data_IF_507348742637
#
_entry.id   IF_507348742637
#
_cell.length_a   1.000
_cell.length_b   1.000
_cell.length_c   1.000
_cell.angle_alpha   90.00
_cell.angle_beta   90.00
_cell.angle_gamma   90.00
#
_symmetry.space_group_name_H-M   'P 1'
#
loop_
_entity.id
_entity.type
_entity.pdbx_description
1 polymer ?
#
# COMPACT_ATOMS: atom_id res chain seq x y z
N UNK A 1 9.09 -17.83 -8.12
CA UNK A 1 8.62 -17.38 -9.06
C UNK A 1 6.87 -17.26 -9.35
N UNK A 2 6.38 -16.37 -8.76
CA UNK A 2 5.07 -16.00 -8.42
C UNK A 2 5.05 -14.36 -8.71
N UNK A 3 5.88 -14.34 -9.57
CA UNK A 3 5.67 -13.74 -11.22
C UNK A 3 4.50 -13.15 -11.72
N UNK A 4 4.70 -12.04 -12.00
CA UNK A 4 3.65 -11.23 -12.68
C UNK A 4 2.51 -11.31 -13.60
N UNK A 5 2.00 -12.33 -13.28
CA UNK A 5 0.26 -13.22 -13.99
C UNK A 5 -0.52 -12.92 -13.25
N UNK A 6 -0.11 -13.17 -11.97
CA UNK A 6 -1.54 -12.78 -11.05
C UNK A 6 -1.93 -11.15 -11.17
N UNK A 7 -0.98 -10.27 -11.52
CA UNK A 7 -1.34 -8.61 -11.37
C UNK A 7 -1.75 -8.27 -12.27
N UNK A 8 -1.93 -9.49 -13.80
CA UNK A 8 -2.46 -9.20 -15.14
C UNK A 8 -3.90 -9.79 -14.70
N UNK A 9 -4.23 -10.70 -14.00
CA UNK A 9 -5.49 -11.13 -13.71
C UNK A 9 -6.45 -9.98 -13.41
N UNK A 10 -6.19 -9.19 -12.48
CA UNK A 10 -7.55 -7.84 -12.16
C UNK A 10 -7.17 -7.04 -12.81
N UNK A 11 -6.39 -6.83 -14.32
CA UNK A 11 -6.61 -5.94 -14.98
C UNK A 11 -7.30 -6.34 -16.51
N UNK A 12 -8.40 -5.96 -16.70
CA UNK A 12 -9.03 -6.55 -17.94
C UNK A 12 -7.94 -6.54 -19.59
N UNK A 13 -8.61 -7.92 -19.72
CA UNK A 13 -7.89 -9.24 -20.83
C UNK A 13 -7.56 -7.96 -22.10
N UNK A 14 -7.46 -6.92 -22.46
CA UNK A 14 -7.05 -6.57 -23.69
C UNK A 14 -5.37 -6.22 -24.19
N UNK A 15 -4.76 -5.84 -23.29
CA UNK A 15 -3.90 -5.47 -23.21
C UNK A 15 -2.64 -6.23 -23.18
N UNK A 16 -2.65 -7.14 -23.23
CA UNK A 16 -1.42 -8.43 -22.89
C UNK A 16 -0.26 -8.95 -24.57
N UNK A 17 -0.29 -8.14 -25.62
CA UNK A 17 0.35 -8.45 -27.15
C UNK A 17 1.63 -7.44 -26.67
N UNK A 18 0.99 -6.16 -26.15
CA UNK A 18 2.02 -5.03 -25.84
C UNK A 18 3.56 -5.29 -25.28
N UNK A 19 3.46 -6.10 -24.36
CA UNK A 19 4.48 -5.66 -23.21
C UNK A 19 5.28 -7.04 -23.29
N UNK A 20 6.24 -7.83 -24.33
CA UNK A 20 7.05 -8.74 -24.29
C UNK A 20 8.43 -7.58 -23.62
N UNK A 21 8.11 -6.82 -23.77
CA UNK A 21 9.70 -5.79 -23.51
C UNK A 21 9.43 -5.28 -22.38
N UNK A 22 8.78 -5.28 -21.41
CA UNK A 22 8.83 -4.56 -19.91
C UNK A 22 9.88 -5.10 -19.06
N UNK A 23 11.22 -4.48 -19.25
CA UNK A 23 12.65 -4.81 -18.73
C UNK A 23 11.70 -4.70 -17.08
N UNK A 24 11.66 -5.85 -16.21
CA UNK A 24 11.69 -6.35 -15.16
C UNK A 24 12.95 -5.29 -14.20
N UNK A 25 13.02 -4.39 -13.05
CA UNK A 25 14.38 -3.64 -12.99
C UNK A 25 15.16 -5.01 -12.27
N UNK A 26 16.79 -4.97 -12.48
CA UNK A 26 17.05 -6.39 -11.65
C UNK A 26 16.93 -6.27 -9.90
N UNK A 27 16.72 -7.11 -9.64
CA UNK A 27 16.91 -7.60 -8.14
C UNK A 27 18.31 -7.17 -7.43
N UNK A 28 18.83 -6.23 -7.50
CA UNK A 28 20.26 -5.66 -7.18
C UNK A 28 20.95 -4.35 -6.82
N UNK A 29 20.77 -3.45 -5.89
CA UNK A 29 21.15 -2.31 -5.74
C UNK A 29 20.72 -0.95 -6.12
N UNK A 30 19.15 -1.06 -6.17
CA UNK A 30 19.05 0.60 -6.41
C UNK A 30 19.03 0.95 -5.38
N UNK A 31 19.53 1.92 -5.00
CA UNK A 31 19.70 3.02 -3.62
C UNK A 31 18.31 3.90 -3.79
N UNK A 32 17.13 3.57 -3.49
CA UNK A 32 16.27 4.71 -3.18
C UNK A 32 17.14 6.04 -3.19
N UNK A 33 16.92 7.10 -3.53
CA UNK A 33 17.09 8.47 -2.90
C UNK A 33 16.78 8.53 -1.65
N UNK A 34 17.38 8.53 -0.30
CA UNK A 34 16.71 9.26 1.14
C UNK A 34 15.93 10.35 0.61
N UNK A 35 14.93 10.62 0.55
CA UNK A 35 13.94 11.86 0.99
C UNK A 35 14.47 12.28 2.16
N UNK A 36 15.24 13.18 2.08
CA UNK A 36 15.41 14.04 3.59
C UNK A 36 14.52 15.11 3.89
N UNK A 37 14.22 15.66 5.02
CA UNK A 37 13.13 17.12 5.28
C UNK A 37 11.86 17.01 5.26
N UNK A 38 10.89 16.54 6.17
CA UNK A 38 9.84 16.96 6.44
C UNK A 38 9.80 15.70 7.86
N UNK A 39 10.74 14.89 8.36
CA UNK A 39 10.97 14.04 8.89
C UNK A 39 11.05 13.69 10.31
N UNK A 40 11.36 15.00 11.03
CA UNK A 40 11.41 14.74 12.59
C UNK A 40 10.57 14.40 13.50
N UNK A 41 9.50 14.85 13.16
CA UNK A 41 8.34 14.42 14.85
C UNK A 41 7.67 13.32 14.18
N UNK A 42 7.18 13.37 13.14
CA UNK A 42 6.65 11.37 12.57
C UNK A 42 7.81 10.65 12.77
N UNK A 43 9.20 10.89 12.53
CA UNK A 43 9.85 9.37 13.00
C UNK A 43 10.36 9.09 14.22
N UNK A 44 10.21 9.99 15.21
CA UNK A 44 10.10 9.81 16.77
C UNK A 44 9.25 8.95 16.95
N UNK A 45 8.05 9.38 16.31
CA UNK A 45 6.33 8.31 16.99
C UNK A 45 6.29 7.20 15.95
N UNK A 46 6.99 7.14 14.63
CA UNK A 46 6.89 5.85 14.02
C UNK A 46 8.16 5.04 14.81
N UNK A 47 9.17 5.81 14.93
CA UNK A 47 10.09 5.14 15.27
C UNK A 47 10.16 4.89 16.96
N UNK A 48 9.81 5.17 17.62
CA UNK A 48 8.93 4.50 18.57
C UNK A 48 7.97 3.39 18.67
N UNK A 49 7.12 3.75 17.61
CA UNK A 49 5.81 2.21 17.10
C UNK A 49 6.30 1.06 16.93
N UNK A 50 7.55 1.41 15.79
CA UNK A 50 8.20 0.58 15.13
C UNK A 50 9.43 -0.10 16.33
N UNK A 51 9.89 0.61 17.30
CA UNK A 51 10.71 0.39 18.16
C UNK A 51 9.99 -0.66 19.30
N UNK A 52 8.74 -0.16 19.99
CA UNK A 52 8.00 -1.01 20.72
C UNK A 52 7.55 -1.90 20.40
N UNK A 53 6.79 -2.47 18.81
CA UNK A 53 6.81 -2.79 18.16
C UNK A 53 7.40 -3.98 17.96
N UNK A 54 8.77 -3.81 17.42
CA UNK A 54 9.79 -4.43 16.82
C UNK A 54 10.65 -4.70 18.49
N UNK A 55 10.49 -3.80 19.11
CA UNK A 55 11.80 -4.66 20.41
C UNK A 55 10.74 -5.78 21.31
N UNK A 56 9.46 -5.25 21.56
CA UNK A 56 8.25 -5.97 21.97
C UNK A 56 8.48 -8.09 20.96
N UNK A 57 8.38 -7.73 19.51
CA UNK A 57 8.39 -8.88 18.65
C UNK A 57 9.14 -9.70 18.82
N UNK A 58 11.14 -9.35 18.87
CA UNK A 58 12.06 -9.87 19.18
C UNK A 58 12.46 -10.51 20.28
N UNK A 59 11.99 -9.78 21.16
CA UNK A 59 12.39 -9.86 22.98
C UNK A 59 11.85 -10.95 23.09
N UNK A 60 10.17 -11.56 22.85
CA UNK A 60 9.44 -12.44 23.30
C UNK A 60 9.13 -13.64 22.99
N UNK A 61 9.92 -14.60 22.18
CA UNK A 61 9.64 -15.82 21.65
C UNK A 61 9.82 -16.98 22.60
N UNK A 62 10.00 -16.76 24.42
CA UNK A 62 9.94 -17.15 25.01
C UNK A 62 8.69 -17.29 26.09
N UNK A 63 7.96 -16.23 26.06
CA UNK A 63 6.83 -16.23 27.31
C UNK A 63 5.61 -15.61 26.41
N UNK A 64 4.51 -16.93 26.66
CA UNK A 64 3.13 -16.91 26.30
C UNK A 64 2.24 -15.58 26.93
N UNK A 65 3.05 -14.28 27.02
CA UNK A 65 2.27 -13.28 27.54
C UNK A 65 1.61 -12.22 26.33
N UNK A 66 2.05 -12.78 24.70
CA UNK A 66 1.61 -12.26 23.81
C UNK A 66 0.06 -12.96 23.52
N UNK A 67 -0.69 -13.50 23.71
CA UNK A 67 -1.48 -14.28 23.42
C UNK A 67 -2.80 -13.10 24.09
N UNK A 68 -2.74 -12.01 25.14
CA UNK A 68 -3.11 -11.09 25.74
C UNK A 68 -3.45 -9.46 25.25
N UNK A 69 -2.24 -9.53 24.16
CA UNK A 69 -1.98 -8.11 23.81
C UNK A 69 -1.79 -7.93 22.39
N UNK A 70 -1.93 -8.78 21.59
CA UNK A 70 -2.24 -9.14 19.88
C UNK A 70 -3.58 -9.45 20.05
N UNK A 71 -4.84 -9.59 20.34
CA UNK A 71 -5.82 -9.94 20.57
C UNK A 71 -7.14 -10.19 19.60
N UNK A 72 -6.99 -8.46 18.80
CA UNK A 72 -7.93 -7.78 18.19
C UNK A 72 -7.94 -8.36 16.21
N UNK A 73 -6.80 -8.87 16.00
CA UNK A 73 -6.23 -8.54 14.45
C UNK A 73 -4.86 -9.38 13.71
N UNK A 74 -5.10 -9.75 12.68
CA UNK A 74 -3.89 -10.66 12.14
C UNK A 74 -2.68 -10.03 12.08
N UNK A 75 -1.12 -10.42 12.57
CA UNK A 75 -0.06 -9.89 12.41
C UNK A 75 -0.06 -9.19 11.00
N UNK A 76 -0.24 -10.13 10.05
CA UNK A 76 0.11 -9.31 8.59
C UNK A 76 -1.03 -8.35 8.39
N UNK A 77 -2.35 -7.83 8.99
CA UNK A 77 -2.63 -6.43 9.26
C UNK A 77 -1.38 -5.27 9.99
N UNK A 78 -0.96 -5.68 10.89
CA UNK A 78 -0.04 -5.20 11.81
C UNK A 78 1.34 -4.41 10.93
N UNK A 79 1.72 -5.76 10.01
CA UNK A 79 2.56 -5.29 9.11
C UNK A 79 2.50 -4.62 8.00
N UNK A 80 1.59 -4.89 7.55
CA UNK A 80 0.43 -3.75 6.51
C UNK A 80 0.56 -2.36 6.52
N UNK A 81 0.24 -1.96 8.23
CA UNK A 81 0.47 -0.63 8.22
C UNK A 81 2.18 0.04 8.73
N UNK A 82 2.62 -1.29 9.02
CA UNK A 82 4.43 -0.35 8.71
C UNK A 82 4.92 -0.22 7.91
N UNK A 83 4.39 -1.05 6.82
CA UNK A 83 5.01 -1.16 5.46
C UNK A 83 4.58 0.05 4.68
N UNK A 84 3.00 0.30 4.59
CA UNK A 84 2.78 1.22 3.78
C UNK A 84 2.94 2.98 4.34
N UNK A 85 3.35 3.04 5.74
CA UNK A 85 3.87 3.67 6.21
C UNK A 85 5.07 3.66 5.91
N UNK A 86 5.93 3.16 6.30
CA UNK A 86 7.65 3.03 5.36
C UNK A 86 7.70 3.17 3.45
N UNK A 87 6.55 3.34 2.93
CA UNK A 87 6.68 3.08 1.24
C UNK A 87 6.78 2.14 0.82
N UNK A 88 6.48 0.65 1.83
CA UNK A 88 6.91 -0.56 0.83
C UNK A 88 5.44 -1.01 0.10
N UNK A 89 5.01 -0.26 -0.46
CA UNK A 89 3.63 -0.94 -1.48
C UNK A 89 3.77 -2.49 -1.57
N UNK A 90 4.68 -2.27 -2.22
CA UNK A 90 5.12 -3.83 -2.49
C UNK A 90 4.71 -5.17 -1.77
N UNK A 91 5.46 -4.76 -0.45
CA UNK A 91 5.20 -5.70 0.91
C UNK A 91 3.22 -5.50 1.20
N UNK A 92 2.93 -4.36 0.89
CA UNK A 92 1.41 -3.79 1.41
C UNK A 92 0.38 -5.11 0.44
N UNK A 93 1.20 -5.18 -0.90
CA UNK A 93 0.15 -5.93 -1.46
C UNK A 93 0.50 -7.13 -1.15
N UNK A 94 1.61 -8.40 -1.23
CA UNK A 94 1.48 -9.51 -0.52
C UNK A 94 0.73 -9.73 0.61
N UNK A 95 0.90 -8.57 1.69
CA UNK A 95 0.22 -9.01 2.99
C UNK A 95 -0.92 -8.80 2.52
N UNK A 96 -1.88 -7.92 2.02
CA UNK A 96 -3.10 -7.69 2.01
C UNK A 96 -4.17 -8.27 0.75
N UNK A 97 -3.37 -9.19 -0.47
CA UNK A 97 -3.65 -10.29 -0.84
C UNK A 97 -3.62 -11.44 -0.18
N UNK A 98 -2.78 -11.95 0.38
CA UNK A 98 -2.71 -12.86 1.72
C UNK A 98 -3.94 -12.79 2.58
N UNK A 99 -4.24 -11.90 3.11
CA UNK A 99 -5.66 -11.38 4.23
C UNK A 99 -7.00 -11.47 2.71
N UNK A 100 -7.01 -11.44 2.08
CA UNK A 100 -8.13 -10.98 1.24
C UNK A 100 -8.31 -12.37 0.28
N UNK A 101 -7.43 -13.30 0.37
CA UNK A 101 -7.64 -14.76 -0.47
C UNK A 101 -8.27 -15.54 0.90
N UNK A 102 -7.60 -15.30 2.27
CA UNK A 102 -8.12 -16.19 2.79
C UNK A 102 -9.71 -15.74 3.05
N UNK A 103 -10.24 -14.96 2.75
CA UNK A 103 -11.72 -14.23 2.80
C UNK A 103 -12.01 -13.43 1.44
N UNK A 104 -12.09 -14.45 0.32
CA UNK A 104 -12.60 -14.00 -0.95
C UNK A 104 -13.25 -12.23 -0.91
N UNK A 105 -14.18 -12.39 -0.46
CA UNK A 105 -15.74 -11.82 -0.08
C UNK A 105 -15.13 -10.47 0.78
N UNK A 106 -14.07 -10.21 1.34
CA UNK A 106 -13.75 -9.32 1.91
C UNK A 106 -13.24 -8.26 0.97
N UNK A 107 -14.25 -7.29 1.08
CA UNK A 107 -14.38 -5.97 0.15
C UNK A 107 -13.40 -4.99 0.85
N UNK A 108 -12.63 -4.96 2.12
CA UNK A 108 -11.95 -4.05 2.78
C UNK A 108 -10.56 -4.42 2.75
N UNK A 109 -10.09 -5.07 2.92
CA UNK A 109 -8.96 -5.77 2.50
C UNK A 109 -8.49 -5.58 0.52
N UNK A 110 -9.08 -5.94 0.28
CA UNK A 110 -9.43 -5.61 -1.68
C UNK A 110 -10.01 -4.41 -1.64
N UNK A 111 -10.31 -3.53 -1.25
CA UNK A 111 -10.16 -1.74 -0.86
C UNK A 111 -8.44 -1.41 -0.72
N UNK A 112 -8.09 -2.34 0.61
CA UNK A 112 -6.88 -1.63 0.77
C UNK A 112 -5.46 -1.78 0.15
N UNK A 113 -5.72 -2.82 -0.61
CA UNK A 113 -5.15 -3.86 -1.61
C UNK A 113 -5.07 -2.95 -2.48
N UNK A 114 -6.23 -2.43 -3.54
CA UNK A 114 -6.20 -1.42 -4.51
C UNK A 114 -5.40 -0.17 -4.40
N UNK A 115 -6.01 0.56 -3.14
CA UNK A 115 -5.62 1.81 -2.53
C UNK A 115 -3.31 1.60 -2.88
N UNK A 116 -2.94 0.37 -2.20
CA UNK A 116 -1.63 0.30 -1.83
C UNK A 116 -0.93 -0.08 -3.66
N UNK A 117 -1.50 -0.94 -4.23
CA UNK A 117 -1.15 -0.72 -5.62
C UNK A 117 -1.29 0.01 -6.67
N UNK A 118 -2.38 1.14 -6.66
CA UNK A 118 -2.34 2.28 -7.01
C UNK A 118 -0.98 3.05 -6.77
N UNK A 119 -0.80 3.44 -5.46
CA UNK A 119 0.39 3.96 -5.15
C UNK A 119 1.64 3.43 -5.46
N UNK A 120 1.72 2.27 -5.54
CA UNK A 120 2.76 1.52 -6.52
C UNK A 120 2.96 1.95 -7.97
N UNK A 121 1.84 1.96 -8.94
CA UNK A 121 1.71 2.04 -10.08
C UNK A 121 1.87 3.58 -10.20
N UNK A 122 1.63 4.43 -9.54
CA UNK A 122 2.15 6.17 -9.86
C UNK A 122 3.27 5.85 -9.66
N UNK A 123 4.23 4.91 -8.80
CA UNK A 123 5.42 5.54 -8.48
C UNK A 123 6.64 4.97 -9.77
N UNK A 124 6.02 4.18 -10.29
CA UNK A 124 6.45 3.31 -11.42
C UNK A 124 5.74 3.86 -12.64
N UNK A 125 5.01 4.79 -12.79
CA UNK A 125 4.92 5.63 -13.68
C UNK A 125 3.39 5.20 -14.95
N UNK A 126 2.86 3.93 -14.51
CA UNK A 126 1.78 3.59 -14.81
C UNK A 126 0.51 4.14 -14.24
N UNK A 127 0.43 5.28 -15.02
CA UNK A 127 -0.69 6.34 -14.09
C UNK A 127 -2.31 5.91 -14.40
N UNK A 128 -2.53 5.27 -15.90
CA UNK A 128 -3.70 5.28 -16.03
C UNK A 128 -3.76 3.66 -15.08
N UNK A 129 -3.17 2.59 -14.59
CA UNK A 129 -3.39 1.78 -13.55
C UNK A 129 -3.75 2.28 -12.13
N UNK A 130 -2.59 3.24 -11.71
CA UNK A 130 -3.18 3.84 -10.70
C UNK A 130 -4.13 4.53 -10.68
N UNK A 131 -4.79 5.27 -11.60
CA UNK A 131 -5.95 6.10 -11.80
C UNK A 131 -7.42 4.84 -11.50
N UNK A 132 -7.50 3.53 -12.09
CA UNK A 132 -8.34 2.34 -12.41
C UNK A 132 -8.39 2.23 -10.97
N UNK A 133 -7.00 1.80 -10.22
CA UNK A 133 -7.45 0.76 -8.84
C UNK A 133 -7.38 1.95 -8.00
N UNK A 134 -6.72 3.09 -7.77
CA UNK A 134 -7.51 4.29 -6.64
C UNK A 134 -8.97 4.07 -7.16
N UNK A 135 -9.70 4.33 -8.18
CA UNK A 135 -10.90 4.69 -8.43
C UNK A 135 -11.39 3.08 -7.50
N UNK A 136 -10.95 1.53 -8.06
CA UNK A 136 -11.71 0.51 -7.79
C UNK A 136 -11.61 0.33 -5.72
N UNK A 137 -10.36 1.38 -5.55
CA UNK A 137 -10.61 1.12 -3.98
C UNK A 137 -11.50 2.00 -2.74
N UNK A 138 -11.83 3.39 -3.93
CA UNK A 138 -12.59 4.16 -3.56
C UNK A 138 -14.04 3.46 -3.48
N UNK A 139 -14.68 2.51 -4.69
CA UNK A 139 -15.66 2.09 -4.36
C UNK A 139 -15.95 0.91 -3.24
N UNK A 140 -14.52 -0.10 -3.24
CA UNK A 140 -14.81 -0.81 -2.32
C UNK A 140 -15.00 -0.53 -0.75
N UNK A 141 -14.48 0.44 -0.47
CA UNK A 141 -14.01 0.89 1.11
C UNK A 141 -15.36 1.87 1.30
N UNK A 142 -16.42 2.36 0.19
CA UNK A 142 -17.01 2.80 0.74
C UNK A 142 -18.54 2.89 1.93
N UNK A 143 -18.00 1.24 1.88
CA UNK A 143 -19.41 0.52 2.85
C UNK A 143 -18.61 0.48 4.08
N UNK A 144 -17.94 0.91 4.04
CA UNK A 144 -16.97 0.29 5.42
C UNK A 144 -16.38 1.75 5.90
N UNK A 145 -16.98 2.80 5.75
CA UNK A 145 -16.64 4.19 6.72
C UNK A 145 -17.84 4.38 7.82
N UNK A 146 -17.32 4.84 8.65
CA UNK A 146 -16.75 6.02 8.94
C UNK A 146 -15.20 5.11 9.03
N UNK A 147 -15.67 3.79 9.69
CA UNK A 147 -14.61 3.40 10.79
C UNK A 147 -14.76 1.59 10.34
N UNK A 148 -13.71 0.86 9.94
CA UNK A 148 -13.59 -0.50 9.75
C UNK A 148 -12.42 -0.61 10.63
N UNK A 149 -12.25 -2.47 11.17
CA UNK A 149 -11.04 -2.70 11.94
C UNK A 149 -10.14 -1.44 12.41
N UNK A 150 -10.22 -0.65 13.58
CA UNK A 150 -9.71 0.42 13.68
C UNK A 150 -9.58 1.15 12.88
N UNK A 151 -9.45 1.44 11.78
CA UNK A 151 -9.25 2.17 10.71
C UNK A 151 -9.80 3.45 10.61
N UNK A 152 -9.63 5.05 10.57
CA UNK A 152 -10.38 5.72 9.93
C UNK A 152 -10.14 5.99 8.53
N UNK A 153 -11.46 5.63 7.94
CA UNK A 153 -11.78 5.11 6.83
C UNK A 153 -12.05 6.67 6.53
N UNK A 154 -12.54 7.92 6.71
CA UNK A 154 -12.57 9.02 6.50
C UNK A 154 -11.15 9.62 5.72
N UNK A 155 -10.02 9.48 6.68
CA UNK A 155 -8.95 10.28 6.74
C UNK A 155 -8.56 9.11 5.22
N UNK A 156 -8.71 8.01 5.06
CA UNK A 156 -8.04 7.38 3.81
C UNK A 156 -9.30 7.69 2.72
N UNK A 157 -10.19 8.18 3.03
CA UNK A 157 -11.16 8.54 1.55
C UNK A 157 -10.63 9.77 1.39
N UNK A 158 -10.52 10.85 2.41
CA UNK A 158 -10.07 11.90 1.96
C UNK A 158 -8.85 11.81 0.83
N UNK A 159 -7.78 10.89 1.80
CA UNK A 159 -6.56 10.87 0.47
C UNK A 159 -6.73 10.30 -0.87
N UNK A 160 -7.94 8.76 -0.82
CA UNK A 160 -8.01 8.75 -1.89
C UNK A 160 -9.04 9.52 -3.35
N UNK A 161 -9.50 10.51 -2.96
CA UNK A 161 -10.09 11.35 -3.55
C UNK A 161 -9.34 12.64 -3.81
N UNK A 162 -8.30 12.90 -3.54
CA UNK A 162 -6.85 13.77 -3.32
C UNK A 162 -6.45 13.48 -4.68
N UNK A 163 -5.50 12.07 -4.15
CA UNK A 163 -5.28 11.19 -5.30
C UNK A 163 -5.85 11.27 -6.85
N UNK A 164 -7.17 10.94 -6.69
CA UNK A 164 -7.77 11.08 -8.21
C UNK A 164 -8.04 12.10 -8.81
N UNK A 165 -7.95 13.68 -7.94
CA UNK A 165 -7.88 14.83 -8.12
C UNK A 165 -6.62 15.04 -9.09
N UNK A 166 -5.43 14.73 -8.26
CA UNK A 166 -3.86 14.57 -8.96
C UNK A 166 -3.54 13.90 -10.06
N UNK A 167 -4.00 12.96 -10.58
CA UNK A 167 -3.93 11.94 -11.40
C UNK A 167 -3.81 12.63 -12.75
N UNK A 168 -3.21 12.78 -13.28
CA UNK A 168 -3.37 13.08 -15.15
C UNK A 168 -4.19 12.12 -15.63
N UNK A 169 -4.89 12.92 -16.44
CA UNK A 169 -6.08 12.28 -17.41
C UNK A 169 -5.92 11.98 -18.85
N UNK A 170 -4.52 12.69 -19.10
CA UNK A 170 -4.35 12.67 -20.45
C UNK A 170 -2.96 11.72 -20.64
N UNK A 171 -2.56 11.55 -19.70
CA UNK A 171 -1.69 10.75 -19.46
C UNK A 171 -1.59 9.05 -18.94
N UNK A 172 -1.54 8.00 -19.74
CA UNK A 172 -1.61 6.96 -19.20
C UNK A 172 -0.25 6.36 -18.64
N UNK A 173 1.02 6.56 -19.19
CA UNK A 173 2.11 5.87 -19.04
C UNK A 173 3.26 7.53 -18.76
N UNK A 174 4.59 6.74 -18.09
CA UNK A 174 5.31 7.85 -18.19
C UNK A 174 6.96 6.93 -17.96
N UNK A 175 7.89 7.14 -18.65
CA UNK A 175 9.49 6.35 -18.58
C UNK A 175 9.80 6.37 -16.88
N UNK A 176 9.77 5.39 -16.25
CA UNK A 176 10.57 5.48 -14.76
C UNK A 176 11.53 6.83 -14.44
N UNK A 177 12.50 7.18 -15.22
CA UNK A 177 13.33 8.64 -14.85
C UNK A 177 12.34 9.82 -15.48
N UNK A 178 11.15 9.91 -15.96
CA UNK A 178 10.42 10.93 -15.97
C UNK A 178 9.34 11.00 -14.31
N UNK A 179 9.12 10.15 -13.74
CA UNK A 179 8.18 9.71 -12.83
C UNK A 179 8.68 10.87 -11.68
N UNK A 180 9.59 11.39 -11.40
CA UNK A 180 9.90 12.40 -10.79
C UNK A 180 9.62 14.21 -11.24
N UNK A 181 8.44 14.19 -12.37
CA UNK A 181 7.88 15.16 -13.17
C UNK A 181 6.46 14.98 -12.91
N UNK A 182 6.04 13.70 -12.25
CA UNK A 182 4.56 13.73 -11.95
C UNK A 182 3.70 15.06 -10.89
N UNK A 183 2.98 14.88 -10.47
CA UNK A 183 2.43 15.72 -10.06
C UNK A 183 2.58 15.11 -8.31
N UNK A 184 3.23 15.52 -7.50
CA UNK A 184 3.15 14.89 -6.17
C UNK A 184 1.52 14.34 -5.31
N UNK A 185 1.56 13.17 -4.91
CA UNK A 185 0.27 12.61 -4.16
C UNK A 185 0.76 13.00 -2.78
N UNK A 186 -0.59 13.22 -2.10
CA UNK A 186 -0.43 13.86 -0.46
C UNK A 186 0.42 12.47 -0.09
N UNK A 187 0.59 12.76 1.37
CA UNK A 187 1.11 11.31 2.57
C UNK A 187 -0.05 11.09 3.31
N UNK A 188 -0.04 10.07 3.09
CA UNK A 188 -1.18 9.11 4.18
C UNK A 188 -0.30 8.18 5.14
N UNK A 189 -0.66 8.53 6.44
CA UNK A 189 0.31 7.77 7.62
C UNK A 189 -1.51 7.24 8.35
N UNK A 190 -1.12 6.11 8.12
CA UNK A 190 -2.24 4.99 8.75
C UNK A 190 -1.71 4.59 10.21
N UNK A 191 -3.15 4.86 10.94
CA UNK A 191 -2.77 4.67 12.70
C UNK A 191 -3.57 3.56 12.79
N UNK A 192 -3.99 2.57 13.77
CA UNK A 192 -4.90 1.84 14.40
C UNK A 192 -5.47 2.45 15.69
N UNK A 193 -6.75 2.92 15.89
CA UNK A 193 -7.49 3.19 16.47
C UNK A 193 -8.13 2.75 17.09
N UNK A 194 -8.76 3.05 18.94
CA UNK A 194 -9.04 2.80 19.73
C UNK A 194 -10.63 2.80 19.49
#
# INVERSE_FOLDING_TARGET
MIDVYLFAELIGAEDARLRRDAHRPPRGSLSIPERKSTVHIADEKQRFIRNELFVKMISTRKSGIWSDFMKDYPLEYYEFFISFNEGDYYTCHDLLEEMWMTEKGNLFFKGLLQMSVSIYHYEYGNVKGARLMMQAAHEYLQAYRPRHWGLDLEHVYRFIEECLSIFPEDIDRVPFEKVGNLPKLPQLILYLEE
#
